data_IF_007090635605
#
_entry.id   IF_007090635605
#
_cell.length_a   1.000
_cell.length_b   1.000
_cell.length_c   1.000
_cell.angle_alpha   90.00
_cell.angle_beta   90.00
_cell.angle_gamma   90.00
#
_symmetry.space_group_name_H-M   'P 1'
#
loop_
_entity.id
_entity.type
_entity.pdbx_description
1 polymer ?
#
# COMPACT_ATOMS: atom_id res chain seq x y z
N UNK A 1 -31.61 27.17 -5.66
CA UNK A 1 -31.03 25.91 -5.34
C UNK A 1 -29.92 25.14 -5.88
N UNK A 2 -29.52 26.11 -6.91
CA UNK A 2 -28.26 25.62 -7.77
C UNK A 2 -26.93 26.04 -6.82
N UNK A 3 -26.85 27.02 -6.24
CA UNK A 3 -25.52 27.93 -5.55
C UNK A 3 -25.24 26.91 -4.36
N UNK A 4 -25.91 25.97 -3.73
CA UNK A 4 -25.86 25.78 -2.61
C UNK A 4 -25.16 24.12 -2.86
N UNK A 5 -25.78 23.66 -4.27
CA UNK A 5 -25.19 22.34 -5.17
C UNK A 5 -24.23 23.01 -5.42
N UNK A 6 -23.57 23.71 -5.98
CA UNK A 6 -22.00 23.57 -6.88
C UNK A 6 -21.23 24.35 -5.39
N UNK A 7 -21.61 25.12 -4.44
CA UNK A 7 -20.71 24.78 -3.18
C UNK A 7 -20.96 24.09 -2.60
N UNK A 8 -21.38 22.87 -2.54
CA UNK A 8 -21.37 21.57 -1.61
C UNK A 8 -20.35 20.83 -2.71
N UNK A 9 -20.50 20.60 -3.98
CA UNK A 9 -19.64 19.71 -4.98
C UNK A 9 -18.82 20.50 -5.18
N UNK A 10 -18.07 21.64 -4.91
CA UNK A 10 -16.50 22.13 -5.13
C UNK A 10 -15.61 22.09 -3.35
N UNK A 11 -17.03 22.05 -2.34
CA UNK A 11 -15.98 21.07 -1.25
C UNK A 11 -15.91 19.79 -0.75
N UNK A 12 -16.88 18.88 -1.72
CA UNK A 12 -16.50 17.85 -2.00
C UNK A 12 -15.21 17.73 -2.88
N UNK A 13 -14.75 18.37 -3.71
CA UNK A 13 -13.86 17.68 -4.81
C UNK A 13 -12.55 18.78 -3.73
N UNK A 14 -12.62 19.31 -2.56
CA UNK A 14 -11.58 20.22 -1.88
C UNK A 14 -11.66 19.39 -1.06
N UNK A 15 -12.17 17.97 -0.73
CA UNK A 15 -11.97 17.30 0.81
C UNK A 15 -11.41 15.55 0.15
N UNK A 16 -11.69 15.53 -1.21
CA UNK A 16 -11.24 14.72 -1.90
C UNK A 16 -9.77 14.48 -2.72
N UNK A 17 -9.19 15.85 -2.65
CA UNK A 17 -7.83 16.07 -3.04
C UNK A 17 -7.07 16.35 -1.35
N UNK A 18 -7.93 16.62 -0.48
CA UNK A 18 -7.43 16.64 0.57
C UNK A 18 -6.62 15.52 1.42
N UNK A 19 -7.39 14.73 1.05
CA UNK A 19 -7.49 13.36 1.77
C UNK A 19 -6.75 12.76 0.72
N UNK A 20 -6.60 12.34 -0.67
CA UNK A 20 -5.19 12.35 -1.62
C UNK A 20 -4.29 12.56 -1.05
N UNK A 21 -3.79 13.56 -0.78
CA UNK A 21 -2.56 14.37 -0.48
C UNK A 21 -1.97 13.27 0.83
N UNK A 22 -3.50 13.53 2.04
CA UNK A 22 -3.07 12.70 3.12
C UNK A 22 -2.65 11.70 2.97
N UNK A 23 -3.28 10.74 2.06
CA UNK A 23 -3.11 9.38 2.13
C UNK A 23 -1.81 9.02 1.31
N UNK A 24 -1.39 9.97 0.09
CA UNK A 24 -0.06 9.97 -0.42
C UNK A 24 1.15 10.11 0.72
N UNK A 25 0.68 10.94 1.67
CA UNK A 25 2.23 10.81 2.72
C UNK A 25 1.98 9.95 3.45
N UNK A 26 0.75 9.29 3.83
CA UNK A 26 1.23 7.83 4.66
C UNK A 26 1.49 6.92 3.81
N UNK A 27 1.82 7.00 2.39
CA UNK A 27 2.33 5.71 1.78
C UNK A 27 3.89 6.55 1.13
N UNK A 28 4.40 7.02 2.10
CA UNK A 28 5.99 7.25 1.39
C UNK A 28 6.68 6.81 2.14
N UNK A 29 6.79 6.12 3.38
CA UNK A 29 7.59 4.42 3.68
C UNK A 29 7.37 3.69 3.29
N UNK A 30 6.18 3.04 2.39
CA UNK A 30 5.59 1.73 2.06
C UNK A 30 6.03 1.81 0.45
N UNK A 31 6.37 0.81 0.50
CA UNK A 31 6.98 -0.14 -0.95
C UNK A 31 5.84 -1.19 -1.88
N UNK A 32 5.58 -1.17 -2.54
CA UNK A 32 5.22 -2.24 -3.13
C UNK A 32 5.52 -3.61 -4.09
N UNK A 33 6.08 -4.41 -3.77
CA UNK A 33 6.96 -5.35 -4.29
C UNK A 33 5.55 -6.38 -5.21
N UNK A 34 6.40 -6.95 -6.32
CA UNK A 34 5.41 -7.64 -7.44
C UNK A 34 6.05 -8.72 -7.79
N UNK A 35 5.31 -9.66 -8.35
CA UNK A 35 6.50 -11.31 -8.91
C UNK A 35 6.40 -12.23 -8.05
N UNK A 36 6.47 -11.97 -6.39
CA UNK A 36 6.43 -12.61 -5.58
C UNK A 36 5.51 -13.87 -5.89
N UNK A 37 5.21 -15.49 -6.09
CA UNK A 37 4.11 -15.93 -5.87
C UNK A 37 3.38 -16.12 -4.13
N UNK A 38 2.25 -16.54 -4.59
CA UNK A 38 1.22 -16.05 -3.27
C UNK A 38 1.16 -17.59 -2.69
N UNK A 39 1.73 -17.88 -1.67
CA UNK A 39 1.96 -19.57 -1.01
C UNK A 39 0.77 -19.32 0.55
N UNK A 40 0.57 -20.88 0.57
CA UNK A 40 -1.12 -21.04 1.82
C UNK A 40 0.24 -20.56 2.91
N UNK A 41 -0.47 -20.55 3.86
CA UNK A 41 0.36 -19.68 5.20
C UNK A 41 1.72 -19.18 5.15
N UNK A 42 1.44 -18.13 4.57
CA UNK A 42 3.10 -17.71 4.26
C UNK A 42 3.51 -16.27 5.51
N UNK A 43 4.68 -16.34 5.50
CA UNK A 43 4.92 -15.31 6.74
C UNK A 43 5.29 -14.47 5.47
N UNK A 44 4.11 -13.27 5.01
CA UNK A 44 5.13 -11.91 4.32
C UNK A 44 6.22 -10.69 4.70
N UNK A 45 6.49 -11.55 5.98
CA UNK A 45 7.57 -10.49 6.13
C UNK A 45 8.83 -11.06 6.11
N UNK A 46 8.93 -13.06 5.89
CA UNK A 46 10.07 -12.91 5.64
C UNK A 46 10.34 -13.74 4.28
N UNK A 47 9.09 -13.06 3.29
CA UNK A 47 9.24 -13.44 1.99
C UNK A 47 9.80 -12.06 1.32
N UNK A 48 9.19 -10.72 2.45
CA UNK A 48 9.86 -9.38 2.03
C UNK A 48 11.34 -9.64 2.66
N UNK A 49 11.99 -10.12 3.67
CA UNK A 49 13.18 -10.03 4.06
C UNK A 49 14.02 -11.43 3.31
N UNK A 50 13.65 -12.47 2.74
CA UNK A 50 14.35 -12.51 1.28
C UNK A 50 14.87 -12.04 0.35
N UNK A 51 13.34 -11.79 -0.02
CA UNK A 51 13.61 -10.79 -1.31
C UNK A 51 14.85 -9.54 -1.32
N UNK A 52 14.58 -8.47 -0.10
CA UNK A 52 15.44 -7.41 0.11
C UNK A 52 16.87 -8.15 0.13
N UNK A 53 16.99 -9.27 0.88
CA UNK A 53 18.33 -9.51 1.15
C UNK A 53 18.84 -10.30 0.41
N UNK A 54 18.46 -11.19 -0.58
CA UNK A 54 19.12 -12.00 -1.41
C UNK A 54 19.27 -11.88 -3.14
N UNK A 55 18.24 -10.97 -2.97
CA UNK A 55 17.82 -9.89 -4.35
C UNK A 55 18.28 -8.59 -4.84
N UNK A 56 18.07 -7.91 -3.23
CA UNK A 56 18.44 -6.51 -3.81
C UNK A 56 19.96 -5.99 -2.83
N UNK A 57 20.30 -7.22 -1.97
CA UNK A 57 21.43 -7.23 -1.17
C UNK A 57 21.51 -5.86 -0.12
N UNK A 58 20.27 -5.48 0.20
CA UNK A 58 20.08 -4.04 1.19
C UNK A 58 20.07 -4.75 2.89
N UNK A 59 20.61 -5.89 3.30
CA UNK A 59 20.54 -6.00 4.50
C UNK A 59 19.59 -5.64 5.54
N UNK A 60 18.40 -6.06 5.15
CA UNK A 60 17.29 -5.26 5.97
C UNK A 60 16.81 -6.35 6.88
N UNK A 61 16.73 -6.02 8.16
CA UNK A 61 16.41 -6.74 9.49
C UNK A 61 14.58 -6.53 9.71
N UNK A 62 14.68 -7.95 10.87
CA UNK A 62 12.93 -7.96 10.81
C UNK A 62 12.35 -6.83 11.64
N UNK A 63 12.79 -6.07 12.32
CA UNK A 63 12.90 -4.91 12.82
C UNK A 63 12.33 -3.76 11.99
N UNK A 64 12.93 -3.73 11.34
CA UNK A 64 12.37 -2.25 10.12
C UNK A 64 11.57 -2.53 9.48
N UNK A 65 10.69 -3.79 9.31
CA UNK A 65 9.54 -3.74 8.84
C UNK A 65 8.16 -3.68 9.79
N UNK A 66 7.50 -2.38 9.67
CA UNK A 66 6.83 -2.06 10.34
C UNK A 66 5.33 -2.56 10.17
N UNK A 67 5.08 -3.07 9.03
CA UNK A 67 3.78 -4.04 8.53
C UNK A 67 4.19 -4.32 6.83
N UNK A 68 3.95 -6.03 6.90
CA UNK A 68 4.45 -6.44 5.38
C UNK A 68 3.06 -6.83 5.36
N UNK A 69 1.77 -6.75 4.00
CA UNK A 69 0.74 -7.93 3.70
C UNK A 69 0.71 -7.90 2.09
N UNK A 70 0.02 -8.82 1.79
CA UNK A 70 -0.71 -8.77 0.33
C UNK A 70 -1.32 -7.42 -0.27
N UNK A 71 -1.53 -7.25 -1.52
CA UNK A 71 -2.66 -6.21 -2.02
C UNK A 71 -3.72 -6.67 -2.53
N UNK A 72 -4.70 -6.40 -2.44
CA UNK A 72 -6.14 -7.02 -3.34
C UNK A 72 -6.99 -8.33 -2.54
N UNK A 73 -7.79 -9.06 -3.30
CA UNK A 73 -8.03 -10.10 -3.15
C UNK A 73 -7.22 -10.93 -3.23
N UNK A 74 -7.05 -12.52 -2.68
CA UNK A 74 -6.32 -13.22 -2.84
C UNK A 74 -6.21 -14.14 -4.14
N UNK A 75 -5.24 -14.30 -4.92
CA UNK A 75 -5.20 -15.19 -5.98
C UNK A 75 -5.92 -16.32 -5.84
N UNK A 76 -7.26 -16.38 -6.65
CA UNK A 76 -7.54 -17.88 -6.97
C UNK A 76 -6.74 -18.58 -7.82
N UNK A 77 -6.17 -19.76 -7.66
CA UNK A 77 -5.80 -20.58 -8.92
C UNK A 77 -7.09 -21.05 -9.78
N UNK A 78 -7.07 -20.18 -10.58
CA UNK A 78 -7.91 -21.01 -11.61
C UNK A 78 -7.20 -21.93 -12.59
#
# INVERSE_FOLDING_TARGET
>A
MSDKLTKSEAKCEELEWKNDDLEQYTRRQSIRIAGIPEIFFESTDDEVLKFSNDVLNSQLEPGEIDRSHRVGPPRSND
#
